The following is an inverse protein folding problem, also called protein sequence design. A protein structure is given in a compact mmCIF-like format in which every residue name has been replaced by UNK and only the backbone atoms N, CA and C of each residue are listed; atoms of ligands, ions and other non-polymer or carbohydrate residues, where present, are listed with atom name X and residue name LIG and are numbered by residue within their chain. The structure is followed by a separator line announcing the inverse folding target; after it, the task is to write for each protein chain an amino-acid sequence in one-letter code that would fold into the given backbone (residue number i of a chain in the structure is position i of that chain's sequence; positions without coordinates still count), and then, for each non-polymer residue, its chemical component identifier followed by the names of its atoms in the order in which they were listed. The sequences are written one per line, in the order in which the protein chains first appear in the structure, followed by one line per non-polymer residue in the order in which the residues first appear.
data_IF_553554274999
#
_entry.id   IF_553554274999
#
_cell.length_a   1.000
_cell.length_b   1.000
_cell.length_c   1.000
_cell.angle_alpha   90.00
_cell.angle_beta   90.00
_cell.angle_gamma   90.00
#
_symmetry.space_group_name_H-M   'P 1'
#
loop_
_entity.id
_entity.type
_entity.pdbx_description
1 polymer ?
#
# COMPACT_ATOMS: atom_id res chain seq x y z
N UNK A 1 -15.22 16.02 -3.89
CA UNK A 1 -15.19 16.05 -2.90
C UNK A 1 -16.69 15.35 -3.04
N UNK A 2 -17.10 13.87 -2.68
CA UNK A 2 -18.40 13.64 -2.29
C UNK A 2 -18.83 13.65 -1.26
N UNK A 3 -20.54 13.53 -0.85
CA UNK A 3 -20.84 14.42 0.10
C UNK A 3 -20.67 13.87 1.49
N UNK A 4 -19.72 12.58 1.36
CA UNK A 4 -19.41 12.01 2.56
C UNK A 4 -17.92 11.94 2.85
N UNK A 5 -16.98 12.95 2.72
CA UNK A 5 -15.89 12.90 2.46
C UNK A 5 -15.08 11.96 1.99
N UNK A 6 -15.65 11.27 1.15
CA UNK A 6 -15.01 10.11 0.35
C UNK A 6 -14.45 10.90 -1.07
N UNK A 7 -13.22 10.56 -1.19
CA UNK A 7 -12.84 10.81 -2.92
C UNK A 7 -12.41 9.36 -3.02
N UNK A 8 -13.02 9.12 -4.63
CA UNK A 8 -12.28 8.27 -5.33
C UNK A 8 -11.44 8.76 -6.40
N UNK A 9 -10.44 8.25 -6.43
CA UNK A 9 -9.59 8.11 -7.48
C UNK A 9 -9.42 6.89 -8.72
N UNK A 10 -10.09 7.36 -9.47
CA UNK A 10 -9.79 6.02 -10.75
C UNK A 10 -8.23 6.79 -11.52
N UNK A 11 -7.37 4.88 -10.84
CA UNK A 11 -6.10 4.93 -12.06
C UNK A 11 -6.01 5.12 -13.08
N UNK A 12 -4.90 5.20 -14.07
CA UNK A 12 -4.39 4.27 -15.19
C UNK A 12 -4.29 3.17 -15.31
N UNK A 13 -4.55 2.44 -16.15
CA UNK A 13 -4.59 0.66 -16.47
C UNK A 13 -2.84 0.47 -15.58
N UNK A 14 -2.78 -0.45 -15.30
CA UNK A 14 -1.46 -1.09 -14.43
C UNK A 14 -0.86 -1.72 -16.07
N UNK A 15 -0.77 -0.94 -17.10
CA UNK A 15 -0.06 -1.48 -18.55
C UNK A 15 -0.03 -0.91 -19.65
N UNK A 16 0.39 0.34 -19.31
CA UNK A 16 0.51 1.42 -20.35
C UNK A 16 2.05 1.56 -20.46
N UNK A 17 2.38 1.90 -18.91
CA UNK A 17 4.39 2.00 -18.91
C UNK A 17 4.24 1.70 -17.73
N UNK A 18 6.36 1.99 -17.55
CA UNK A 18 6.77 2.31 -16.20
C UNK A 18 6.38 3.27 -15.48
N UNK A 19 6.12 4.68 -15.87
CA UNK A 19 5.84 6.05 -15.57
C UNK A 19 4.77 5.84 -14.99
N UNK A 20 3.31 5.39 -15.51
CA UNK A 20 1.97 5.06 -14.99
C UNK A 20 2.03 4.00 -14.10
N UNK A 21 2.94 3.10 -13.79
CA UNK A 21 2.52 2.14 -12.81
C UNK A 21 3.33 2.86 -11.31
N UNK A 22 4.40 3.58 -11.60
CA UNK A 22 4.85 4.46 -10.11
C UNK A 22 3.54 5.79 -10.20
N UNK A 23 2.88 6.20 -11.12
CA UNK A 23 1.98 6.91 -10.77
C UNK A 23 0.76 6.35 -9.89
N UNK A 24 0.72 4.81 -10.26
CA UNK A 24 -0.59 4.26 -9.64
C UNK A 24 0.07 4.04 -8.20
N UNK A 25 1.35 3.52 -8.21
CA UNK A 25 1.71 3.20 -7.11
C UNK A 25 1.96 4.23 -6.02
N UNK A 26 2.21 5.38 -6.64
CA UNK A 26 1.90 6.60 -5.28
C UNK A 26 0.50 6.83 -5.23
N UNK A 27 -0.46 6.79 -5.97
CA UNK A 27 -1.72 6.71 -5.49
C UNK A 27 -2.22 5.25 -4.00
N UNK A 28 -2.20 4.61 -4.56
CA UNK A 28 -1.86 3.55 -3.36
C UNK A 28 -1.09 3.29 -2.00
N UNK A 29 -0.05 4.18 -1.98
CA UNK A 29 0.14 4.75 -0.68
C UNK A 29 -0.76 5.59 0.35
N UNK A 30 -0.94 6.52 -0.68
CA UNK A 30 -1.71 7.21 -0.08
C UNK A 30 -3.52 6.98 0.05
N UNK A 31 -4.05 6.03 -0.64
CA UNK A 31 -5.19 5.76 -0.45
C UNK A 31 -5.41 4.69 0.95
N UNK A 32 -6.57 5.24 1.10
CA UNK A 32 -6.77 4.41 2.51
C UNK A 32 -7.17 3.11 1.94
N UNK A 33 -8.14 2.80 1.15
CA UNK A 33 -8.24 1.41 0.78
C UNK A 33 -8.51 1.37 -1.11
N UNK A 34 -8.28 0.03 -1.25
CA UNK A 34 -8.31 0.23 -3.24
C UNK A 34 -8.97 -0.52 -3.43
N UNK A 35 -9.76 -0.75 -4.95
CA UNK A 35 -10.44 -1.63 -5.33
C UNK A 35 -9.79 -2.02 -7.11
N UNK A 36 -9.89 -3.10 -6.92
CA UNK A 36 -9.07 -3.92 -7.98
C UNK A 36 -10.11 -4.62 -9.10
N UNK A 37 -9.93 -3.79 -10.07
CA UNK A 37 -11.06 -4.56 -11.16
C UNK A 37 -10.48 -5.23 -11.67
N UNK A 38 -10.95 -6.76 -11.75
CA UNK A 38 -10.09 -7.92 -12.83
C UNK A 38 -11.66 -8.20 -13.76
N UNK A 39 -10.82 -7.96 -14.79
CA UNK A 39 -12.06 -8.36 -15.95
C UNK A 39 -11.38 -9.77 -16.53
N UNK A 40 -12.93 -10.68 -16.02
CA UNK A 40 -13.11 -12.09 -16.08
C UNK A 40 -13.20 -12.80 -17.20
N UNK A 41 -12.69 -11.83 -18.73
CA UNK A 41 -12.40 -12.68 -20.13
C UNK A 41 -11.00 -13.19 -20.32
N UNK A 42 -9.95 -12.90 -19.61
CA UNK A 42 -8.94 -12.56 -19.93
C UNK A 42 -8.32 -13.46 -19.10
N UNK A 43 -7.78 -15.47 -19.74
CA UNK A 43 -7.10 -15.53 -19.13
C UNK A 43 -6.99 -16.20 -17.11
N UNK A 44 -8.78 -16.12 -16.72
CA UNK A 44 -9.16 -16.18 -15.47
C UNK A 44 -8.90 -14.87 -15.02
N UNK A 45 -8.80 -14.08 -15.45
CA UNK A 45 -8.86 -12.95 -14.55
C UNK A 45 -6.78 -12.07 -14.09
N UNK A 46 -6.35 -13.20 -13.91
CA UNK A 46 -5.29 -13.04 -12.81
C UNK A 46 -3.93 -13.36 -14.02
N UNK A 47 -4.08 -11.87 -14.79
CA UNK A 47 -3.22 -11.77 -15.59
C UNK A 47 -1.60 -11.43 -15.13
N UNK A 48 -0.39 -12.06 -15.74
CA UNK A 48 1.17 -11.74 -15.08
C UNK A 48 1.24 -10.33 -14.60
N UNK A 49 0.87 -9.24 -15.41
CA UNK A 49 0.95 -7.92 -14.88
C UNK A 49 0.31 -7.43 -13.86
N UNK A 50 -0.86 -8.35 -13.50
CA UNK A 50 -1.18 -7.66 -12.14
C UNK A 50 -0.57 -8.43 -10.97
N UNK A 51 0.09 -9.20 -11.61
CA UNK A 51 0.92 -10.36 -10.24
C UNK A 51 2.02 -9.57 -9.85
N UNK A 52 2.99 -8.97 -11.26
CA UNK A 52 3.99 -8.02 -10.95
C UNK A 52 2.99 -6.44 -10.75
N UNK A 53 2.24 -5.80 -10.80
CA UNK A 53 1.98 -4.95 -9.66
C UNK A 53 1.64 -5.05 -8.11
N UNK A 54 0.69 -6.49 -7.52
CA UNK A 54 0.63 -6.92 -6.49
C UNK A 54 1.84 -6.95 -5.86
N UNK A 55 3.30 -7.71 -6.42
CA UNK A 55 4.18 -7.80 -5.50
C UNK A 55 4.82 -6.01 -5.64
N UNK A 56 4.74 -5.47 -6.58
CA UNK A 56 5.36 -4.12 -5.54
C UNK A 56 4.52 -2.95 -5.06
N UNK A 57 3.05 -3.44 -5.08
CA UNK A 57 2.59 -2.96 -4.05
C UNK A 57 2.89 -3.33 -2.45
N UNK A 58 2.75 -4.99 -2.55
CA UNK A 58 3.56 -5.62 -1.33
C UNK A 58 4.80 -5.56 -0.88
N UNK A 59 5.80 -4.61 -1.40
CA UNK A 59 6.98 -4.21 -1.71
C UNK A 59 6.94 -2.84 -0.98
N UNK A 60 6.82 -2.10 -1.21
CA UNK A 60 6.14 -0.84 -0.93
C UNK A 60 5.45 -1.03 0.40
N UNK A 61 4.43 -1.89 0.33
CA UNK A 61 3.50 -1.86 1.88
C UNK A 61 4.71 -2.46 3.22
N UNK A 62 5.68 -3.23 2.80
CA UNK A 62 6.29 -3.28 3.79
C UNK A 62 7.99 -2.39 3.86
N UNK A 63 8.21 -1.95 3.16
CA UNK A 63 9.55 -0.24 3.27
C UNK A 63 8.41 0.52 3.59
N UNK A 64 6.93 0.73 4.45
CA UNK A 64 5.76 2.09 4.41
C UNK A 64 4.98 1.38 5.64
N UNK A 65 5.22 0.44 6.54
CA UNK A 65 4.79 0.36 7.85
C UNK A 65 3.29 0.18 8.10
N UNK A 66 2.63 0.09 6.83
CA UNK A 66 1.13 0.73 7.12
C UNK A 66 0.42 0.22 5.51
N UNK A 67 0.80 -0.29 4.60
CA UNK A 67 -0.57 -1.03 3.68
C UNK A 67 -0.78 -2.14 4.18
N UNK A 68 -2.41 -1.82 4.88
CA UNK A 68 -3.14 -3.10 5.42
C UNK A 68 -3.73 -3.72 4.53
N UNK A 69 -3.07 -5.17 4.51
CA UNK A 69 -3.58 -5.90 2.88
C UNK A 69 -5.21 -6.20 3.08
N UNK A 70 -5.67 -5.99 4.03
CA UNK A 70 -7.18 -6.00 4.47
C UNK A 70 -7.84 -5.28 3.70
N UNK A 71 -7.46 -3.99 3.25
CA UNK A 71 -7.61 -2.81 2.40
C UNK A 71 -8.29 -3.45 1.03
N UNK A 72 -8.02 -4.20 0.05
CA UNK A 72 -8.28 -4.58 -0.93
C UNK A 72 -9.88 -5.00 -1.42
N UNK A 73 -10.08 -4.61 -2.62
CA UNK A 73 -11.73 -5.26 -2.49
C UNK A 73 -11.20 -6.07 -4.53
N UNK A 74 -11.20 -6.81 -4.79
CA UNK A 74 -11.35 -7.44 -5.87
C UNK A 74 -12.29 -7.59 -6.41
N UNK A 75 -13.00 -6.84 -7.60
CA UNK A 75 -14.01 -6.78 -8.20
C UNK A 75 -13.98 -7.61 -9.66
N UNK A 76 -13.91 -8.52 -9.76
CA UNK A 76 -14.31 -9.95 -11.01
C UNK A 76 -14.98 -9.31 -11.74
N UNK A 77 -15.49 -8.38 -12.48
CA UNK A 77 -16.11 -7.79 -13.80
C UNK A 77 -16.44 -8.33 -14.80
N UNK A 78 -17.55 -8.47 -15.34
CA UNK A 78 -17.70 -9.11 -17.12
C UNK A 78 -18.44 -10.28 -16.57
N UNK A 79 -18.76 -10.65 -14.88
CA UNK A 79 -19.54 -11.81 -14.52
C UNK A 79 -20.62 -12.61 -15.33
N UNK A 80 -21.62 -11.84 -16.00
CA UNK A 80 -22.19 -12.32 -17.20
C UNK A 80 -21.67 -12.53 -18.42
N UNK A 81 -20.60 -12.52 -18.96
CA UNK A 81 -20.12 -13.22 -19.95
C UNK A 81 -19.14 -14.69 -19.78
N UNK A 82 -19.28 -15.07 -18.52
CA UNK A 82 -18.95 -16.28 -18.30
C UNK A 82 -19.80 -17.31 -18.60
N UNK A 83 -19.50 -18.70 -18.58
CA UNK A 83 -20.28 -19.36 -19.29
C UNK A 83 -20.63 -20.09 -17.87
N UNK A 84 -21.83 -20.54 -17.73
CA UNK A 84 -22.92 -20.74 -16.51
C UNK A 84 -22.33 -21.77 -15.18
N UNK A 85 -21.87 -23.04 -16.55
CA UNK A 85 -21.27 -23.95 -16.06
C UNK A 85 -19.71 -24.04 -15.91
N UNK A 86 -19.01 -23.00 -16.35
CA UNK A 86 -17.65 -22.57 -15.91
C UNK A 86 -17.64 -21.75 -14.47
N UNK A 87 -18.76 -21.09 -14.36
CA UNK A 87 -18.78 -20.09 -12.95
C UNK A 87 -18.09 -20.56 -11.72
N UNK A 88 -18.32 -21.78 -11.46
CA UNK A 88 -18.17 -22.43 -9.88
C UNK A 88 -16.32 -22.79 -10.15
N UNK A 89 -15.86 -23.48 -11.54
CA UNK A 89 -14.48 -23.44 -11.53
C UNK A 89 -13.50 -22.01 -11.51
N UNK A 90 -14.18 -21.13 -12.84
CA UNK A 90 -13.33 -19.91 -13.04
C UNK A 90 -13.05 -18.92 -11.33
N UNK A 91 -14.17 -18.96 -10.55
CA UNK A 91 -14.17 -18.69 -9.65
C UNK A 91 -13.22 -18.97 -8.24
N UNK A 92 -13.60 -20.34 -8.19
CA UNK A 92 -12.48 -20.96 -7.24
C UNK A 92 -10.77 -21.08 -8.26
N UNK A 93 -10.60 -20.73 -9.06
CA UNK A 93 -9.35 -20.80 -9.87
C UNK A 93 -8.98 -19.52 -9.28
N UNK A 94 -9.91 -18.35 -9.64
CA UNK A 94 -9.44 -16.64 -9.15
C UNK A 94 -8.75 -16.77 -7.88
N UNK A 95 -9.78 -17.13 -6.67
CA UNK A 95 -9.66 -17.15 -5.41
C UNK A 95 -8.69 -17.69 -4.96
N UNK A 96 -8.19 -19.07 -5.76
CA UNK A 96 -6.75 -20.04 -5.23
C UNK A 96 -5.57 -18.89 -5.67
N UNK A 97 -5.25 -18.40 -6.98
CA UNK A 97 -4.41 -17.27 -7.50
C UNK A 97 -4.36 -16.38 -6.87
N UNK A 98 -5.42 -15.64 -6.63
CA UNK A 98 -5.72 -14.50 -5.70
C UNK A 98 -4.79 -14.83 -3.90
N UNK A 99 -5.06 -15.75 -3.45
CA UNK A 99 -4.61 -16.28 -2.16
C UNK A 99 -3.25 -16.60 -2.59
N UNK A 100 -2.49 -16.90 -3.32
CA UNK A 100 -1.04 -16.83 -3.71
C UNK A 100 -0.45 -15.77 -3.94
N UNK A 101 -0.79 -14.84 -4.52
CA UNK A 101 -0.82 -13.81 -4.84
C UNK A 101 -0.54 -12.76 -3.41
N UNK A 102 -1.62 -12.91 -2.52
CA UNK A 102 -1.87 -12.28 -1.58
C UNK A 102 -2.16 -12.36 -0.56
N UNK A 103 -1.22 -12.83 0.45
CA UNK A 103 -1.04 -13.71 1.49
C UNK A 103 -1.95 -12.77 2.71
N UNK A 104 -3.37 -13.56 3.12
CA UNK A 104 -3.85 -13.15 3.92
C UNK A 104 -5.32 -12.57 3.36
N UNK A 105 -5.42 -13.06 2.21
CA UNK A 105 -6.41 -12.30 1.57
C UNK A 105 -8.25 -13.37 1.75
N UNK A 106 -9.02 -12.20 2.45
CA UNK A 106 -10.19 -13.10 2.79
C UNK A 106 -11.13 -12.99 1.56
N UNK A 107 -11.89 -14.14 1.09
CA UNK A 107 -12.33 -14.73 -0.08
C UNK A 107 -13.78 -13.74 0.13
N UNK A 108 -13.99 -13.34 1.37
CA UNK A 108 -15.23 -12.25 0.88
C UNK A 108 -14.49 -10.54 0.51
N UNK A 109 -13.40 -10.26 0.08
CA UNK A 109 -12.86 -9.42 -0.34
C UNK A 109 -12.78 -9.59 -2.38
N UNK A 110 -13.25 -10.65 -2.85
CA UNK A 110 -13.09 -10.95 -4.17
C UNK A 110 -14.92 -11.19 -4.50
N UNK A 111 -15.57 -10.34 -5.15
CA UNK A 111 -16.80 -10.35 -5.53
C UNK A 111 -17.17 -10.54 -6.78
N UNK A 112 -17.32 -11.30 -7.29
CA UNK A 112 -17.98 -11.53 -8.81
C UNK A 112 -18.87 -10.55 -9.15
N UNK A 113 -18.64 -9.56 -10.32
CA UNK A 113 -19.19 -8.91 -10.46
C UNK A 113 -20.10 -8.35 -11.86
N UNK A 114 -21.20 -7.91 -12.20
CA UNK A 114 -21.40 -7.62 -13.47
C UNK A 114 -21.96 -6.20 -13.81
N UNK A 115 -20.97 -5.62 -14.60
CA UNK A 115 -21.73 -3.81 -14.63
C UNK A 115 -22.69 -3.53 -15.37
N UNK A 116 -22.95 -4.29 -16.54
CA UNK A 116 -23.94 -4.41 -17.12
C UNK A 116 -25.67 -4.66 -16.54
N UNK A 117 -25.12 -6.02 -15.74
CA UNK A 117 -26.18 -6.29 -15.16
C UNK A 117 -26.95 -5.21 -13.77
N UNK A 118 -25.58 -4.84 -13.26
CA UNK A 118 -25.84 -3.90 -12.14
C UNK A 118 -26.52 -2.45 -12.74
N UNK A 119 -26.01 -2.04 -13.42
CA UNK A 119 -26.54 -0.27 -14.21
C UNK A 119 -27.94 -1.01 -14.46
N UNK A 120 -28.67 -2.31 -14.83
CA UNK A 120 -29.70 -2.26 -15.72
C UNK A 120 -30.43 -2.57 -14.53
N UNK A 121 -30.64 -3.51 -13.23
CA UNK A 121 -31.30 -3.35 -12.41
C UNK A 121 -31.33 -1.87 -11.47
N UNK A 122 -30.24 -1.52 -11.22
CA UNK A 122 -30.76 -0.27 -10.75
C UNK A 122 -31.52 1.06 -11.57
N UNK A 123 -31.26 0.68 -12.69
CA UNK A 123 -32.36 1.56 -14.06
C UNK A 123 -33.85 0.91 -13.37
N UNK A 124 -33.96 -0.20 -12.81
CA UNK A 124 -35.34 -0.39 -12.43
C UNK A 124 -35.66 0.26 -11.08
N UNK A 125 -34.81 1.09 -10.15
CA UNK A 125 -34.78 1.28 -8.69
C UNK A 125 -34.32 0.33 -7.94
N UNK A 126 -33.87 -0.35 -8.23
CA UNK A 126 -33.21 -1.75 -7.63
C UNK A 126 -31.85 -1.54 -7.02
N UNK A 127 -31.43 -2.62 -6.24
CA UNK A 127 -29.72 -2.73 -6.53
C UNK A 127 -29.26 -4.65 -6.37
N UNK A 128 -28.55 -5.05 -7.14
CA UNK A 128 -28.31 -5.88 -7.91
C UNK A 128 -27.06 -6.71 -6.04
N UNK A 129 -27.86 -8.01 -6.42
CA UNK A 129 -27.10 -8.25 -5.01
C UNK A 129 -25.51 -8.05 -4.87
N UNK A 130 -24.86 -8.41 -5.72
CA UNK A 130 -23.16 -8.20 -5.99
C UNK A 130 -22.99 -7.00 -5.85
N UNK A 131 -23.84 -5.85 -6.34
CA UNK A 131 -23.44 -4.62 -6.29
C UNK A 131 -23.90 -4.10 -4.80
N UNK A 132 -24.70 -4.64 -4.02
CA UNK A 132 -24.95 -4.12 -2.53
C UNK A 132 -23.81 -4.97 -1.94
N UNK A 133 -22.90 -6.03 -2.34
CA UNK A 133 -21.86 -6.83 -1.81
C UNK A 133 -20.43 -5.57 -1.58
N UNK A 134 -20.52 -5.11 -2.78
CA UNK A 134 -19.11 -3.97 -2.94
C UNK A 134 -19.29 -3.13 -2.39
N UNK A 135 -20.60 -2.22 -2.18
CA UNK A 135 -21.47 -0.93 -1.44
C UNK A 135 -21.01 -1.42 0.22
N UNK A 136 -21.01 -2.74 0.53
CA UNK A 136 -21.17 -3.02 1.81
C UNK A 136 -19.48 -3.07 2.70
N UNK A 137 -18.87 -3.85 1.56
CA UNK A 137 -17.59 -3.70 1.52
C UNK A 137 -16.92 -2.68 1.62
N UNK A 138 -17.28 -1.73 0.97
CA UNK A 138 -16.78 -0.30 0.96
C UNK A 138 -16.83 0.39 1.82
N UNK A 139 -18.36 0.28 2.63
CA UNK A 139 -18.58 1.17 3.76
C UNK A 139 -17.75 0.58 5.21
N UNK A 140 -17.53 -0.99 4.99
CA UNK A 140 -16.59 -1.17 5.80
C UNK A 140 -14.99 -1.08 6.06
N UNK A 141 -14.87 -0.37 4.88
CA UNK A 141 -13.39 -0.14 4.64
C UNK A 141 -13.29 1.45 5.31
N UNK A 142 -14.34 2.22 5.29
CA UNK A 142 -14.56 3.63 5.98
C UNK A 142 -14.05 3.89 6.90
N UNK A 143 -14.56 2.97 8.03
CA UNK A 143 -14.01 2.92 9.70
C UNK A 143 -12.62 2.69 9.91
N UNK A 144 -12.03 1.53 8.80
CA UNK A 144 -10.79 1.09 9.33
C UNK A 144 -9.74 1.80 8.84
N UNK A 145 -10.01 2.74 7.73
CA UNK A 145 -9.39 3.74 7.40
C UNK A 145 -9.37 5.25 8.09
N UNK A 146 -10.05 5.09 8.58
CA UNK A 146 -10.32 6.40 9.85
C UNK A 146 -9.28 5.96 10.94
N UNK A 147 -9.92 4.67 11.35
CA UNK A 147 -8.99 4.26 12.42
C UNK A 147 -7.57 4.09 11.91
N UNK A 148 -7.39 3.76 11.03
CA UNK A 148 -5.63 4.00 10.52
C UNK A 148 -4.41 5.26 10.31
N UNK A 149 -5.84 6.09 9.66
CA UNK A 149 -5.21 7.58 9.74
C UNK A 149 -4.95 8.22 11.52
N UNK A 150 -5.82 7.46 12.57
CA UNK A 150 -6.04 8.34 13.49
C UNK A 150 -4.59 7.91 14.49
N UNK A 151 -4.37 6.25 14.43
CA UNK A 151 -3.34 5.71 14.63
C UNK A 151 -2.12 6.48 14.28
N UNK A 152 -2.04 6.48 12.98
CA UNK A 152 -0.78 7.43 12.06
C UNK A 152 -0.77 8.93 12.97
N UNK A 153 -1.59 9.45 13.19
CA UNK A 153 -1.66 10.88 13.52
C UNK A 153 -0.79 10.42 15.17
N UNK A 154 -1.77 10.07 16.08
CA UNK A 154 -1.45 9.20 17.31
C UNK A 154 -0.08 9.01 17.32
N UNK A 155 0.58 8.29 16.62
CA UNK A 155 2.13 7.65 16.73
C UNK A 155 2.61 9.18 16.70
N UNK A 156 2.49 9.36 15.15
CA UNK A 156 3.28 10.84 15.34
C UNK A 156 3.28 11.63 16.65
N UNK A 157 2.24 12.06 16.62
CA UNK A 157 2.17 13.17 18.03
C UNK A 157 2.90 12.58 19.34
N UNK A 158 2.50 10.97 19.53
CA UNK A 158 3.33 10.62 20.40
C UNK A 158 4.97 10.53 20.48
N UNK A 159 5.70 10.65 19.22
CA UNK A 159 7.01 11.01 18.73
C UNK A 159 7.56 12.10 19.46
N UNK A 160 6.43 12.91 19.02
CA UNK A 160 6.73 14.95 19.09
C UNK A 160 6.48 14.93 20.71
N UNK A 161 5.77 14.23 21.61
CA UNK A 161 5.86 14.32 22.69
C UNK A 161 7.29 13.83 23.76
N UNK A 162 7.46 12.84 22.91
CA UNK A 162 8.75 11.79 23.65
C UNK A 162 9.97 12.46 23.53
N UNK A 163 10.14 13.54 22.43
CA UNK A 163 11.27 14.22 22.24
C UNK A 163 10.86 15.50 22.62
N UNK A 164 9.93 15.98 23.26
CA UNK A 164 9.42 17.19 23.34
C UNK A 164 9.83 17.21 25.46
N UNK A 165 10.03 15.90 25.47
CA UNK A 165 10.21 15.38 26.92
C UNK A 165 11.69 15.16 27.29
N UNK A 166 11.68 14.82 26.06
CA UNK A 166 13.78 14.42 26.28
C UNK A 166 14.26 15.80 26.33
N UNK A 167 13.92 16.70 25.57
CA UNK A 167 14.31 17.99 25.07
C UNK A 167 14.53 18.98 26.55
N UNK A 168 13.02 18.82 27.48
CA UNK A 168 12.50 19.58 29.17
C UNK A 168 13.56 18.85 29.59
N UNK A 169 13.68 17.46 30.02
CA UNK A 169 14.70 16.84 30.82
C UNK A 169 16.44 16.81 30.95
N UNK A 170 16.49 16.68 29.69
CA UNK A 170 18.18 17.57 29.83
C UNK A 170 18.25 18.71 29.74
N UNK A 171 17.43 20.01 29.44
CA UNK A 171 17.59 21.15 29.85
C UNK A 171 17.46 21.49 31.31
N UNK A 172 16.59 20.71 32.16
CA UNK A 172 16.82 20.68 33.52
C UNK A 172 17.82 19.88 34.08
N UNK A 173 18.34 18.60 33.64
CA UNK A 173 19.84 18.03 33.96
C UNK A 173 20.80 18.96 33.80
N UNK A 174 20.58 19.87 32.36
CA UNK A 174 21.91 20.97 31.69
C UNK A 174 21.69 21.84 33.12
N UNK A 175 20.45 22.70 33.65
CA UNK A 175 20.78 23.61 34.53
C UNK A 175 21.52 23.29 36.10
N UNK A 176 21.48 22.10 36.13
CA UNK A 176 22.36 22.08 37.62
C UNK A 176 23.87 21.04 37.30
N UNK A 177 24.48 21.54 36.00
CA UNK A 177 25.67 21.38 35.90
C UNK A 177 26.55 22.59 35.98
N UNK A 178 27.56 22.83 36.50
CA UNK A 178 28.33 23.74 36.42
C UNK A 178 28.98 23.57 34.69
N UNK A 179 29.83 25.36 34.66
CA UNK A 179 30.35 25.40 33.27
C UNK A 179 31.31 23.92 32.92
N UNK A 180 32.24 23.70 33.24
CA UNK A 180 33.44 22.85 33.23
C UNK A 180 32.27 21.05 32.82
N UNK A 181 31.16 20.72 33.88
CA UNK A 181 30.92 19.67 33.00
C UNK A 181 29.64 19.99 32.08
N UNK A 182 29.46 20.97 32.19
CA UNK A 182 28.13 21.08 30.47
C UNK A 182 29.33 21.58 29.42
N UNK A 183 30.19 21.74 29.40
CA UNK A 183 31.49 21.77 28.81
C UNK A 183 31.92 20.31 27.70
N UNK A 184 32.16 19.66 29.11
CA UNK A 184 32.58 17.92 28.76
C UNK A 184 31.40 17.23 28.40
N UNK A 185 29.87 17.49 28.91
CA UNK A 185 28.65 16.96 28.45
C UNK A 185 28.62 17.25 26.77
N UNK A 186 28.97 18.47 26.44
CA UNK A 186 28.79 19.34 24.82
C UNK A 186 29.97 18.53 24.39
N UNK A 187 31.10 18.32 24.70
CA UNK A 187 32.04 17.76 23.43
C UNK A 187 31.60 16.87 23.28
N UNK A 188 30.99 15.82 24.05
CA UNK A 188 30.95 14.01 24.20
C UNK A 188 29.70 14.00 23.14
N UNK A 189 28.54 15.19 23.44
CA UNK A 189 27.53 15.06 22.31
C UNK A 189 28.10 15.28 20.86
N UNK A 190 29.05 16.02 21.02
CA UNK A 190 29.34 16.45 19.19
C UNK A 190 30.11 15.26 18.84
N UNK A 191 31.22 14.43 19.77
CA UNK A 191 31.65 13.46 19.37
C UNK A 191 30.76 12.29 18.90
N UNK A 192 29.71 11.89 19.59
CA UNK A 192 28.58 11.21 19.53
C UNK A 192 27.80 11.48 18.14
N UNK A 193 27.53 13.03 17.31
CA UNK A 193 27.23 13.19 16.50
C UNK A 193 27.75 13.18 15.31
N UNK A 194 29.04 13.65 15.46
CA UNK A 194 29.78 12.81 14.70
C UNK A 194 30.47 11.72 14.33
N UNK A 195 30.02 10.72 15.14
CA UNK A 195 30.26 9.25 14.58
C UNK A 195 29.03 8.68 14.33
N UNK A 196 27.69 9.13 14.51
CA UNK A 196 26.60 8.82 13.80
C UNK A 196 26.36 9.88 12.80
N UNK A 197 27.34 10.98 12.11
CA UNK A 197 27.51 11.81 10.78
C UNK A 197 28.48 10.55 9.44
N UNK A 198 29.23 10.00 10.57
CA UNK A 198 30.06 9.15 9.78
C UNK A 198 29.52 7.90 9.55
N UNK A 199 28.55 7.14 10.53
CA UNK A 199 27.76 6.10 10.33
C UNK A 199 26.30 6.30 9.01
N UNK A 200 26.23 7.38 8.82
CA UNK A 200 25.02 8.02 7.80
C UNK A 200 25.87 8.19 6.70
N UNK A 201 27.03 8.69 6.36
CA UNK A 201 27.87 8.59 5.40
C UNK A 201 28.21 7.14 4.70
N UNK A 202 28.81 6.57 5.66
CA UNK A 202 28.72 4.76 5.61
C UNK A 202 27.97 4.09 4.88
N UNK A 203 26.46 4.25 5.62
CA UNK A 203 24.72 3.86 5.48
C UNK A 203 24.47 4.40 3.44
N UNK A 204 25.01 5.46 3.86
CA UNK A 204 24.20 5.89 2.63
C UNK A 204 24.76 5.55 0.98
N UNK A 205 26.27 5.80 1.82
CA UNK A 205 27.00 5.06 0.81
C UNK A 205 27.34 3.69 0.14
N UNK A 206 27.16 3.06 1.38
CA UNK A 206 26.80 1.39 0.90
C UNK A 206 25.39 1.28 0.22
N UNK A 207 24.28 2.12 0.21
CA UNK A 207 22.75 1.90 -0.08
C UNK A 207 22.75 2.40 -1.40
N UNK A 208 23.91 3.52 -2.15
CA UNK A 208 24.15 3.94 -3.25
C UNK A 208 24.56 2.95 -4.44
N UNK A 209 26.13 2.00 -3.84
CA UNK A 209 26.46 1.13 -4.37
C UNK A 209 25.35 0.21 -4.21
N UNK A 210 24.65 -0.77 -3.47
CA UNK A 210 23.48 -1.62 -3.66
C UNK A 210 22.94 -1.39 -4.63
N UNK A 211 22.38 -0.28 -5.26
CA UNK A 211 21.45 0.41 -6.06
C UNK A 211 22.17 -0.18 -7.33
N UNK A 212 23.68 0.32 -7.24
CA UNK A 212 24.04 0.41 -8.47
C UNK A 212 24.40 -1.14 -9.26
N UNK A 213 24.78 -2.03 -7.68
CA UNK A 213 25.03 -3.69 -7.97
C UNK A 213 24.18 -4.04 -8.83
N UNK A 214 22.80 -3.82 -7.92
CA UNK A 214 21.34 -4.14 -8.70
C UNK A 214 20.51 -3.71 -10.17
N UNK A 215 21.14 -2.62 -10.07
CA UNK A 215 20.97 -1.81 -11.82
C UNK A 215 21.62 -2.51 -12.88
N UNK A 216 22.89 -2.84 -12.55
CA UNK A 216 23.68 -3.70 -13.30
C UNK A 216 23.74 -5.09 -14.23
N UNK A 217 22.97 -5.76 -12.65
CA UNK A 217 22.55 -7.01 -12.34
C UNK A 217 21.44 -7.53 -13.63
N UNK A 218 20.49 -6.68 -13.14
CA UNK A 218 19.53 -6.32 -13.86
C UNK A 218 19.18 -6.07 -15.24
N UNK A 219 20.23 -5.19 -15.91
CA UNK A 219 20.69 -5.18 -16.63
C UNK A 219 21.62 -5.84 -17.91
N UNK A 220 22.67 -6.76 -16.56
CA UNK A 220 23.04 -8.07 -17.52
C UNK A 220 22.03 -9.11 -17.77
N UNK A 221 21.01 -9.70 -16.58
CA UNK A 221 19.55 -10.57 -17.08
C UNK A 221 18.94 -9.82 -18.83
N UNK A 222 18.71 -8.68 -18.60
CA UNK A 222 18.11 -8.58 -20.32
C UNK A 222 19.03 -8.87 -21.35
N UNK A 223 20.23 -8.19 -21.14
CA UNK A 223 21.65 -8.26 -22.11
C UNK A 223 21.30 -10.02 -22.40
N UNK A 224 21.30 -11.08 -21.78
CA UNK A 224 21.44 -12.34 -21.63
C UNK A 224 20.53 -13.22 -22.16
N UNK A 225 19.01 -11.99 -22.57
CA UNK A 225 17.91 -12.68 -23.47
C UNK A 225 17.92 -12.25 -24.68
N UNK A 226 18.19 -12.07 -25.59
CA UNK A 226 18.68 -11.74 -26.69
C UNK A 226 20.30 -12.69 -27.32
#
# INVERSE_FOLDING_TARGET
MLKNNVVIVDSPGVGESEEIKNITLGYVEKASAFVYVIDMMNAGGVQQRMQEFIEEVKKKANEVYGVNLQKAIFVCNKWDEVPTHEKTTVIKDTVERLKQLWNGLDEKQIIPFSTTEAQWIQGQGAVAPNFRKVLDKLADLIPTAQYTTTLKAQTGLGKVLEKSLQIASTHIENSRLNEEQLRVKTTEAEKRLENLEEKKHVFISRQRENVKTRIHTEASKIYDRY
#
